data_IF_920895128994
#
_entry.id   IF_920895128994
#
_cell.length_a   1.000
_cell.length_b   1.000
_cell.length_c   1.000
_cell.angle_alpha   90.00
_cell.angle_beta   90.00
_cell.angle_gamma   90.00
#
_symmetry.space_group_name_H-M   'P 1'
#
loop_
_entity.id
_entity.type
_entity.pdbx_description
1 polymer ?
#
# COMPACT_ATOMS: atom_id res chain seq x y z
N UNK A 1 34.66 41.03 -42.60
CA UNK A 1 34.99 39.94 -41.86
C UNK A 1 35.05 39.31 -41.01
N UNK A 2 34.92 37.72 -41.62
CA UNK A 2 34.34 36.54 -40.91
C UNK A 2 35.53 36.20 -40.24
N UNK A 3 34.90 35.87 -38.38
CA UNK A 3 35.32 35.39 -37.67
C UNK A 3 35.64 34.23 -37.56
N UNK A 4 36.55 33.29 -38.17
CA UNK A 4 36.64 31.98 -38.21
C UNK A 4 36.54 31.29 -36.58
N UNK A 5 35.76 30.34 -36.70
CA UNK A 5 35.22 29.61 -34.83
C UNK A 5 36.05 28.32 -35.37
N UNK A 6 37.23 27.97 -34.63
CA UNK A 6 38.11 26.88 -34.94
C UNK A 6 37.46 26.15 -33.66
N UNK A 7 37.02 24.86 -34.07
CA UNK A 7 35.88 23.86 -33.32
C UNK A 7 37.94 22.85 -33.12
N UNK A 8 37.95 22.94 -31.69
CA UNK A 8 38.82 22.11 -31.45
C UNK A 8 38.01 20.26 -31.45
N UNK A 9 38.45 19.62 -32.12
CA UNK A 9 38.19 18.26 -32.19
C UNK A 9 39.09 17.08 -31.10
N UNK A 10 38.43 16.81 -30.08
CA UNK A 10 38.42 15.96 -29.14
C UNK A 10 38.03 14.42 -29.11
N UNK A 11 38.94 13.40 -29.74
CA UNK A 11 38.90 12.39 -30.24
C UNK A 11 40.06 11.63 -29.65
N UNK A 12 40.52 12.14 -28.73
CA UNK A 12 41.69 11.49 -27.80
C UNK A 12 41.19 11.42 -26.26
N UNK A 13 41.43 10.34 -25.50
CA UNK A 13 41.09 10.07 -23.88
C UNK A 13 42.07 10.40 -23.32
N UNK A 14 43.15 10.78 -23.68
CA UNK A 14 44.26 11.23 -23.41
C UNK A 14 44.04 12.77 -22.70
N UNK A 15 43.42 13.42 -23.60
CA UNK A 15 43.55 15.08 -23.52
C UNK A 15 41.89 15.09 -22.73
N UNK A 16 40.92 14.29 -22.47
CA UNK A 16 39.15 14.55 -21.93
C UNK A 16 39.78 14.75 -20.25
N UNK A 17 41.11 13.97 -19.53
CA UNK A 17 41.63 14.08 -18.29
C UNK A 17 42.22 15.25 -18.01
N UNK A 18 42.91 16.15 -18.90
CA UNK A 18 43.57 17.64 -18.61
C UNK A 18 42.41 18.58 -18.32
N UNK A 19 40.85 18.05 -19.27
CA UNK A 19 40.51 19.38 -19.28
C UNK A 19 39.58 19.41 -18.20
N UNK A 20 39.33 18.12 -17.35
CA UNK A 20 38.22 18.12 -16.48
C UNK A 20 39.32 18.23 -15.29
N UNK A 21 40.12 18.33 -15.25
CA UNK A 21 41.14 18.78 -13.60
C UNK A 21 41.07 20.38 -14.12
N UNK A 22 41.03 21.17 -15.30
CA UNK A 22 41.15 22.85 -15.19
C UNK A 22 39.97 23.31 -14.98
N UNK A 23 38.60 22.18 -15.29
CA UNK A 23 37.67 23.11 -15.20
C UNK A 23 36.92 23.06 -13.24
N UNK A 24 37.60 21.90 -12.60
CA UNK A 24 37.48 21.53 -11.36
C UNK A 24 38.09 22.60 -10.38
N UNK A 25 39.13 23.56 -10.96
CA UNK A 25 40.28 24.75 -9.73
C UNK A 25 39.20 25.45 -10.07
N UNK A 26 38.14 26.19 -11.06
CA UNK A 26 37.60 27.32 -11.50
C UNK A 26 36.29 28.09 -10.25
N UNK A 27 35.87 26.78 -9.84
CA UNK A 27 34.56 26.92 -8.67
C UNK A 27 34.94 27.17 -7.17
N UNK A 28 35.91 26.77 -6.86
CA UNK A 28 36.40 26.35 -5.59
C UNK A 28 36.74 28.24 -4.71
N UNK A 29 36.38 28.97 -5.23
CA UNK A 29 36.46 30.45 -4.24
C UNK A 29 35.05 31.45 -4.26
N UNK A 30 34.65 30.86 -3.54
CA UNK A 30 33.11 31.71 -2.88
C UNK A 30 32.82 31.77 -1.63
N UNK A 31 33.02 32.25 -0.39
CA UNK A 31 32.93 32.11 0.55
C UNK A 31 31.56 32.83 0.90
N UNK A 32 30.59 32.40 1.94
CA UNK A 32 29.52 32.96 2.44
C UNK A 32 29.31 32.83 3.85
N UNK A 33 29.91 33.09 4.92
CA UNK A 33 29.38 33.10 5.99
C UNK A 33 28.37 34.18 6.31
N UNK A 34 26.88 33.69 6.74
CA UNK A 34 26.28 34.01 7.38
C UNK A 34 26.24 33.99 8.58
N UNK A 35 25.49 34.87 9.27
CA UNK A 35 25.92 35.45 10.51
C UNK A 35 24.72 34.78 11.31
N UNK A 36 25.28 34.15 12.67
CA UNK A 36 24.21 33.74 13.90
C UNK A 36 23.13 34.56 14.22
N UNK A 37 21.93 34.52 14.37
CA UNK A 37 20.85 35.39 14.95
C UNK A 37 20.06 34.11 15.64
N UNK A 38 19.84 34.06 16.53
CA UNK A 38 18.92 33.28 17.67
C UNK A 38 19.32 34.22 19.21
N UNK A 39 18.31 34.68 19.87
CA UNK A 39 16.97 34.23 20.19
C UNK A 39 16.31 35.85 20.41
N UNK A 40 14.77 35.36 20.43
CA UNK A 40 13.47 35.97 20.73
C UNK A 40 12.62 35.27 20.93
N UNK A 41 12.89 35.30 22.13
CA UNK A 41 11.93 34.64 23.80
C UNK A 41 10.52 34.99 23.08
N UNK A 42 9.49 34.60 23.32
CA UNK A 42 8.17 34.42 23.20
C UNK A 42 7.54 33.40 24.41
N UNK A 43 7.12 33.63 25.18
CA UNK A 43 6.34 33.39 26.25
C UNK A 43 4.92 33.82 26.27
N UNK A 44 4.22 33.18 25.87
CA UNK A 44 2.66 33.58 25.41
C UNK A 44 1.90 32.41 25.56
N UNK A 45 1.64 32.08 27.28
CA UNK A 45 0.63 31.10 27.63
C UNK A 45 -0.95 32.01 27.93
N UNK A 46 -2.01 31.27 26.62
CA UNK A 46 -3.18 31.80 27.33
C UNK A 46 -3.86 30.06 27.06
N UNK A 47 -3.88 29.57 28.30
CA UNK A 47 -4.91 28.17 28.51
C UNK A 47 -5.96 28.86 27.95
N UNK A 48 -6.93 27.83 27.37
CA UNK A 48 -7.88 27.86 26.79
C UNK A 48 -8.79 26.82 27.87
N UNK A 49 -10.44 27.19 28.45
CA UNK A 49 -10.68 27.04 29.21
C UNK A 49 -11.41 25.63 28.74
N UNK A 50 -11.30 24.44 29.43
CA UNK A 50 -12.17 23.49 29.61
C UNK A 50 -13.53 23.56 29.89
N UNK A 51 -14.18 24.13 29.05
CA UNK A 51 -15.90 24.31 28.89
C UNK A 51 -16.80 24.27 28.07
N UNK A 52 -17.02 23.11 27.53
CA UNK A 52 -18.02 22.56 26.33
C UNK A 52 -18.53 21.38 26.88
N UNK A 53 -19.74 21.44 27.79
CA UNK A 53 -21.21 21.16 27.98
C UNK A 53 -21.81 20.52 26.81
N UNK A 54 -21.26 19.37 26.64
CA UNK A 54 -22.09 19.01 25.68
C UNK A 54 -23.55 18.79 24.94
N UNK A 55 -24.52 19.69 24.79
CA UNK A 55 -25.79 19.83 25.17
C UNK A 55 -26.58 18.74 24.18
N UNK A 56 -27.37 17.62 24.55
CA UNK A 56 -27.92 16.45 24.00
C UNK A 56 -29.48 17.02 23.41
N UNK A 57 -29.45 17.87 22.26
CA UNK A 57 -30.59 18.54 21.90
C UNK A 57 -31.05 18.88 20.07
N UNK A 58 -29.54 18.57 19.48
CA UNK A 58 -30.29 18.66 18.34
C UNK A 58 -29.62 17.41 17.44
N UNK A 59 -30.53 16.48 17.24
CA UNK A 59 -30.37 15.86 15.92
C UNK A 59 -31.35 15.66 15.48
N UNK A 60 -31.30 16.81 14.31
CA UNK A 60 -32.87 16.62 13.81
C UNK A 60 -32.73 15.45 12.43
N UNK A 61 -33.10 14.42 12.52
CA UNK A 61 -33.21 13.05 12.11
C UNK A 61 -34.55 13.55 10.72
N UNK A 62 -33.43 13.59 9.21
CA UNK A 62 -34.34 14.01 8.59
C UNK A 62 -34.28 12.84 7.55
N UNK A 63 -35.55 11.69 7.67
CA UNK A 63 -35.97 10.55 6.41
C UNK A 63 -37.18 11.15 5.75
N UNK A 64 -37.68 11.42 4.89
CA UNK A 64 -39.09 11.52 4.35
C UNK A 64 -39.41 9.80 3.79
N UNK A 65 -40.67 9.59 4.65
CA UNK A 65 -41.01 8.49 3.74
C UNK A 65 -42.35 8.90 3.41
N UNK A 66 -42.69 8.86 2.16
CA UNK A 66 -44.06 8.95 1.89
C UNK A 66 -44.85 7.57 1.42
N UNK A 67 -46.22 7.91 1.71
CA UNK A 67 -47.09 7.32 2.04
C UNK A 67 -47.60 6.16 0.52
N UNK A 68 -48.12 5.40 1.00
CA UNK A 68 -49.29 4.38 0.15
C UNK A 68 -49.23 4.56 -1.40
N UNK A 69 -49.80 3.01 -1.93
CA UNK A 69 -51.49 2.94 -1.22
C UNK A 69 -51.31 1.34 -1.14
N UNK A 70 -52.29 1.27 -0.69
CA UNK A 70 -53.30 -0.59 -0.46
C UNK A 70 -53.98 -0.70 -1.59
N UNK A 71 -53.59 -1.56 -2.10
CA UNK A 71 -54.36 -2.44 -3.06
C UNK A 71 -55.36 -3.45 -2.47
N UNK A 72 -56.75 -3.35 -2.44
CA UNK A 72 -57.71 -4.58 -1.88
C UNK A 72 -57.81 -5.71 -2.92
N UNK A 73 -57.39 -6.66 -1.99
CA UNK A 73 -57.77 -8.30 -2.80
C UNK A 73 -58.83 -9.07 -2.25
N UNK A 74 -59.49 -8.54 -3.02
CA UNK A 74 -60.83 -10.02 -2.45
C UNK A 74 -61.03 -11.04 -2.61
N UNK A 75 -61.07 -11.94 -1.64
CA UNK A 75 -61.09 -13.35 -1.71
C UNK A 75 -62.49 -13.58 -2.41
N UNK A 76 -62.41 -14.80 -3.26
CA UNK A 76 -63.20 -15.94 -4.05
C UNK A 76 -63.15 -16.87 -5.11
N UNK A 77 -62.65 -18.19 -5.20
CA UNK A 77 -62.48 -18.77 -6.46
C UNK A 77 -61.90 -20.21 -5.90
N UNK A 78 -62.43 -21.10 -5.70
CA UNK A 78 -62.26 -22.46 -5.39
C UNK A 78 -61.46 -23.29 -7.04
N UNK A 79 -60.26 -23.92 -6.44
CA UNK A 79 -59.39 -24.24 -7.30
C UNK A 79 -58.42 -25.41 -6.85
N UNK A 80 -58.81 -26.92 -7.18
CA UNK A 80 -57.62 -27.91 -6.54
C UNK A 80 -56.68 -27.55 -7.74
N UNK A 81 -55.43 -27.66 -7.18
CA UNK A 81 -54.20 -28.33 -8.49
C UNK A 81 -53.28 -29.30 -7.21
N UNK A 82 -54.06 -30.85 -7.52
CA UNK A 82 -53.23 -32.02 -7.20
C UNK A 82 -51.71 -31.37 -7.46
N UNK A 83 -50.88 -31.32 -6.44
CA UNK A 83 -49.95 -30.90 -6.38
C UNK A 83 -48.98 -32.06 -5.27
N UNK A 84 -48.59 -33.44 -6.38
CA UNK A 84 -47.33 -34.37 -5.53
C UNK A 84 -46.25 -33.17 -4.18
N UNK A 85 -46.46 -33.21 -3.36
CA UNK A 85 -45.61 -32.93 -2.24
C UNK A 85 -44.29 -34.28 -2.56
N UNK A 86 -42.76 -33.96 -3.49
CA UNK A 86 -42.09 -34.55 -3.81
C UNK A 86 -41.66 -34.48 -2.46
N UNK A 87 -41.55 -35.10 -0.84
CA UNK A 87 -40.37 -35.51 -0.28
C UNK A 87 -38.92 -35.92 -1.05
N UNK A 88 -38.52 -34.97 -0.70
CA UNK A 88 -37.12 -34.96 -0.85
C UNK A 88 -35.88 -35.62 -0.19
N UNK A 89 -35.67 -36.42 -0.15
CA UNK A 89 -34.44 -37.86 0.78
C UNK A 89 -33.53 -36.82 1.07
N UNK A 90 -33.20 -36.16 1.66
CA UNK A 90 -31.53 -36.02 2.39
C UNK A 90 -30.84 -37.13 2.42
N UNK A 91 -30.75 -38.18 1.84
CA UNK A 91 -30.10 -39.21 1.90
C UNK A 91 -28.16 -38.55 0.92
N UNK A 92 -27.49 -38.24 1.49
CA UNK A 92 -26.03 -38.88 1.62
C UNK A 92 -25.40 -38.23 0.35
N UNK A 93 -24.85 -36.72 0.23
CA UNK A 93 -24.08 -36.22 -0.24
C UNK A 93 -22.76 -36.31 1.02
N UNK A 94 -22.08 -37.42 0.94
CA UNK A 94 -20.64 -37.22 1.69
C UNK A 94 -19.77 -37.05 0.84
N UNK A 95 -19.65 -35.64 0.39
CA UNK A 95 -18.39 -34.72 -0.01
C UNK A 95 -17.00 -35.77 0.02
N UNK A 96 -16.54 -36.71 -0.71
CA UNK A 96 -15.52 -37.58 -0.43
C UNK A 96 -14.64 -35.98 -0.21
N UNK A 97 -13.69 -35.68 0.13
CA UNK A 97 -12.67 -34.68 0.52
C UNK A 97 -11.34 -35.27 -0.27
N UNK A 98 -11.75 -35.22 -2.30
CA UNK A 98 -10.23 -35.12 -2.26
C UNK A 98 -8.96 -34.18 -1.81
N UNK A 99 -8.13 -35.15 -1.09
CA UNK A 99 -6.91 -34.76 -0.45
C UNK A 99 -5.95 -34.28 -1.35
N UNK A 100 -6.42 -32.47 -1.95
CA UNK A 100 -6.00 -31.73 -2.33
C UNK A 100 -5.81 -31.20 -1.58
N UNK A 101 -4.49 -30.46 -0.90
CA UNK A 101 -4.81 -29.18 0.62
C UNK A 101 -4.99 -27.93 -0.22
N UNK A 102 -6.39 -27.43 -0.17
CA UNK A 102 -6.40 -26.13 -0.90
C UNK A 102 -5.41 -25.09 -0.41
N UNK A 103 -4.59 -24.89 -1.16
CA UNK A 103 -3.92 -22.94 -0.96
C UNK A 103 -4.75 -22.64 -1.07
N UNK A 104 -4.88 -21.70 0.00
CA UNK A 104 -6.00 -20.63 0.33
C UNK A 104 -5.28 -19.40 -0.34
N UNK A 105 -5.58 -19.16 -1.29
CA UNK A 105 -4.88 -18.00 -1.87
C UNK A 105 -5.36 -16.76 -0.31
N UNK A 106 -4.75 -15.88 -0.14
CA UNK A 106 -5.14 -15.23 0.81
C UNK A 106 -4.52 -13.00 0.40
N UNK A 107 -4.60 -12.33 0.60
CA UNK A 107 -4.20 -11.01 0.68
C UNK A 107 -3.71 -9.98 2.28
N UNK A 108 -2.51 -9.71 2.19
CA UNK A 108 -2.97 -8.58 2.92
C UNK A 108 -2.73 -7.25 2.29
N UNK A 109 -3.76 -6.40 2.97
CA UNK A 109 -3.61 -4.70 2.26
C UNK A 109 -3.45 -4.11 3.52
N UNK A 110 -2.66 -2.95 2.84
CA UNK A 110 -2.30 -1.94 4.19
C UNK A 110 -2.98 -0.40 3.59
N UNK A 111 -3.19 0.32 3.89
CA UNK A 111 -3.47 1.33 3.24
C UNK A 111 -2.58 2.67 3.27
N UNK A 112 -2.82 2.84 2.25
CA UNK A 112 -1.39 4.45 2.08
C UNK A 112 -1.13 5.07 3.40
N UNK A 113 -2.23 5.34 4.08
CA UNK A 113 -1.74 6.25 5.21
C UNK A 113 -1.59 5.46 6.73
N UNK A 114 -1.15 4.47 6.53
CA UNK A 114 -0.19 3.15 7.62
C UNK A 114 1.18 3.69 6.87
N UNK A 115 1.85 3.87 6.19
CA UNK A 115 2.64 3.77 5.83
C UNK A 115 3.62 4.82 6.44
N UNK A 116 4.67 4.84 6.84
CA UNK A 116 5.55 5.65 7.62
C UNK A 116 7.10 6.51 6.38
N UNK A 117 7.03 7.69 6.99
CA UNK A 117 8.00 7.88 6.12
C UNK A 117 9.85 7.41 6.71
N UNK A 118 10.62 7.37 5.54
CA UNK A 118 11.59 6.69 5.66
C UNK A 118 12.71 7.91 6.43
N UNK A 119 12.65 8.99 6.28
CA UNK A 119 13.04 10.07 6.62
C UNK A 119 12.68 11.08 7.54
N UNK A 120 13.15 11.17 8.48
CA UNK A 120 12.08 12.23 9.69
C UNK A 120 12.19 13.60 9.05
N UNK A 121 12.87 14.03 8.13
CA UNK A 121 12.48 14.98 7.60
C UNK A 121 11.64 15.56 6.36
N UNK A 122 10.80 14.74 6.19
CA UNK A 122 9.49 14.18 4.77
C UNK A 122 8.65 14.73 5.48
N UNK A 123 7.49 15.79 4.86
CA UNK A 123 6.82 16.23 5.66
C UNK A 123 5.24 15.65 4.25
N UNK A 124 4.00 15.46 4.84
CA UNK A 124 3.19 14.36 4.37
C UNK A 124 1.93 14.79 5.36
N UNK A 125 0.40 14.81 4.15
CA UNK A 125 -0.54 14.65 4.73
C UNK A 125 -1.23 13.81 4.27
N UNK A 126 -2.42 13.20 5.20
CA UNK A 126 -3.49 12.09 4.57
C UNK A 126 -4.48 12.92 3.86
N UNK A 127 -5.14 12.33 2.99
CA UNK A 127 -5.94 12.75 2.65
C UNK A 127 -7.53 11.62 2.54
N UNK A 128 -8.47 11.85 1.66
CA UNK A 128 -9.61 10.89 1.72
C UNK A 128 -9.16 9.16 1.46
N UNK A 129 -10.01 8.12 1.84
CA UNK A 129 -10.15 7.09 1.14
C UNK A 129 -8.65 6.26 1.99
N UNK A 130 -8.02 6.77 2.88
CA UNK A 130 -6.70 6.12 3.55
C UNK A 130 -5.05 6.59 2.85
N UNK A 131 -5.11 7.84 1.80
CA UNK A 131 -4.00 8.10 0.82
C UNK A 131 -2.97 8.48 1.71
N UNK A 132 -1.90 8.57 1.43
CA UNK A 132 -1.32 9.61 1.98
C UNK A 132 -0.31 10.36 0.98
N UNK A 133 0.05 11.68 0.84
CA UNK A 133 0.43 12.62 -0.23
C UNK A 133 1.53 13.41 0.92
N UNK A 134 3.00 13.50 -0.40
CA UNK A 134 4.14 14.76 0.47
C UNK A 134 3.70 15.91 0.16
N UNK A 135 3.71 16.71 0.98
CA UNK A 135 3.57 18.17 1.56
C UNK A 135 4.89 19.05 1.03
N UNK A 136 6.06 18.31 0.92
CA UNK A 136 7.62 18.85 0.04
C UNK A 136 8.09 18.04 -0.32
N UNK A 137 9.23 18.65 -1.43
CA UNK A 137 10.23 17.77 -1.22
C UNK A 137 11.78 17.57 -0.66
N UNK A 138 11.29 18.11 0.76
CA UNK A 138 12.10 18.06 1.70
C UNK A 138 12.17 16.37 1.84
N UNK A 139 13.42 15.60 2.56
CA UNK A 139 13.47 14.40 2.74
C UNK A 139 13.05 13.58 1.61
N UNK A 140 13.60 12.27 1.77
CA UNK A 140 13.53 11.11 1.06
C UNK A 140 11.64 11.06 0.37
N UNK A 141 11.40 10.43 -0.77
CA UNK A 141 10.27 9.76 -0.87
C UNK A 141 9.78 8.68 -0.81
N UNK A 142 10.44 8.32 0.13
CA UNK A 142 10.25 6.84 0.30
C UNK A 142 9.45 6.88 2.11
N UNK A 143 8.29 5.68 1.51
CA UNK A 143 7.76 4.92 2.88
C UNK A 143 7.22 3.84 3.21
N UNK A 144 7.96 3.16 4.39
CA UNK A 144 8.02 2.12 4.50
C UNK A 144 6.67 1.30 5.37
N UNK A 145 6.29 0.27 5.54
CA UNK A 145 5.44 -0.69 6.13
C UNK A 145 6.01 -2.12 6.16
N UNK A 146 5.87 -2.81 7.39
CA UNK A 146 6.39 -4.41 7.78
C UNK A 146 5.25 -4.96 7.48
N UNK A 147 5.56 -5.90 6.61
CA UNK A 147 5.01 -7.19 5.98
C UNK A 147 5.08 -8.27 7.10
N UNK A 148 3.95 -8.55 7.93
CA UNK A 148 4.02 -9.94 8.44
C UNK A 148 3.47 -10.79 7.91
N UNK A 149 3.85 -11.91 7.09
CA UNK A 149 3.52 -13.15 6.62
C UNK A 149 3.33 -14.28 7.22
N UNK A 150 3.02 -15.77 7.75
CA UNK A 150 3.33 -16.88 7.92
C UNK A 150 4.61 -17.16 6.97
N UNK A 151 5.28 -18.07 7.93
CA UNK A 151 6.42 -18.42 7.73
C UNK A 151 6.31 -19.86 6.55
N UNK A 152 6.65 -20.25 5.28
CA UNK A 152 6.65 -20.84 4.56
C UNK A 152 5.55 -20.27 3.56
N UNK A 153 4.79 -18.96 3.74
CA UNK A 153 3.72 -18.43 2.56
C UNK A 153 4.84 -18.28 1.50
N UNK A 154 4.09 -18.02 -0.08
CA UNK A 154 4.22 -18.11 -0.89
C UNK A 154 3.54 -16.80 -1.50
N UNK A 155 4.13 -15.85 -1.87
CA UNK A 155 4.05 -14.67 -1.90
C UNK A 155 4.08 -14.58 -3.67
N UNK A 156 3.36 -13.78 -4.09
CA UNK A 156 3.20 -14.34 -5.73
C UNK A 156 2.65 -13.21 -6.71
N UNK A 157 2.27 -11.90 -5.79
CA UNK A 157 1.86 -10.76 -6.66
C UNK A 157 2.14 -9.80 -5.42
N UNK A 158 2.42 -8.07 -6.70
CA UNK A 158 2.03 -7.03 -5.66
C UNK A 158 1.63 -6.18 -6.21
N UNK A 159 0.29 -5.56 -5.67
CA UNK A 159 -0.44 -4.44 -6.44
C UNK A 159 0.08 -3.17 -5.45
N UNK A 160 -0.17 -1.84 -6.16
CA UNK A 160 -0.27 -0.47 -5.51
C UNK A 160 -1.59 0.32 -6.29
N UNK A 161 -2.10 0.74 -5.05
CA UNK A 161 -3.29 1.50 -5.57
C UNK A 161 -2.52 2.88 -5.63
N UNK A 162 -3.89 3.77 -5.92
CA UNK A 162 -2.97 5.04 -6.13
C UNK A 162 -4.08 6.19 -6.47
N UNK A 163 -3.64 7.80 -6.31
CA UNK A 163 -4.49 8.54 -7.22
C UNK A 163 -2.74 9.65 -8.08
N UNK A 164 -2.78 9.25 -9.08
CA UNK A 164 -2.46 9.83 -10.31
C UNK A 164 -2.74 10.84 -11.27
N UNK A 165 -2.63 11.92 -11.22
CA UNK A 165 -2.70 13.10 -11.75
C UNK A 165 -1.64 14.01 -12.35
N UNK A 166 -0.57 13.54 -11.85
CA UNK A 166 0.87 13.82 -12.05
C UNK A 166 1.97 13.59 -13.54
N UNK A 167 1.96 14.67 -14.47
CA UNK A 167 2.18 14.04 -15.63
C UNK A 167 3.95 13.51 -15.48
N UNK A 168 4.83 13.93 -14.81
CA UNK A 168 6.36 13.99 -14.38
C UNK A 168 6.46 12.60 -13.38
N UNK A 169 6.04 12.85 -12.16
CA UNK A 169 6.10 11.62 -11.57
C UNK A 169 5.18 10.82 -11.16
N UNK A 170 5.71 9.60 -10.93
CA UNK A 170 4.72 8.24 -10.49
C UNK A 170 4.89 7.74 -8.92
N UNK A 171 3.53 6.86 -8.94
CA UNK A 171 4.09 5.80 -7.56
C UNK A 171 4.97 4.66 -7.80
N UNK A 172 5.41 4.37 -7.25
CA UNK A 172 6.27 3.27 -7.38
C UNK A 172 6.16 2.89 -5.84
N UNK A 173 6.17 0.80 -5.81
CA UNK A 173 6.19 -0.04 -4.78
C UNK A 173 6.92 -0.80 -4.68
N UNK A 174 7.62 -1.48 -4.15
CA UNK A 174 8.48 -2.44 -3.64
C UNK A 174 8.81 -3.38 -2.61
N UNK A 175 8.46 -4.77 -2.78
CA UNK A 175 8.60 -5.44 -1.68
C UNK A 175 10.30 -6.14 -1.63
N UNK A 176 10.56 -5.99 -0.81
CA UNK A 176 11.65 -6.15 0.18
C UNK A 176 12.34 -7.40 1.27
N UNK A 177 12.72 -7.86 0.89
CA UNK A 177 13.90 -8.78 2.03
C UNK A 177 14.85 -7.71 2.64
N UNK A 178 14.96 -8.09 4.07
CA UNK A 178 16.61 -8.01 4.49
C UNK A 178 16.67 -8.64 5.68
N UNK A 179 17.96 -9.13 5.67
CA UNK A 179 18.51 -10.58 5.84
C UNK A 179 19.04 -9.83 7.68
N UNK A 180 18.80 -9.04 8.08
CA UNK A 180 19.45 -8.08 9.55
C UNK A 180 21.16 -8.18 9.34
N UNK A 181 21.63 -8.38 8.49
CA UNK A 181 23.40 -8.71 8.39
C UNK A 181 23.36 -7.70 7.80
N UNK A 182 23.08 -6.88 6.88
CA UNK A 182 22.80 -5.50 5.65
C UNK A 182 22.42 -5.81 4.13
N UNK A 183 22.43 -7.34 3.86
CA UNK A 183 21.92 -7.54 2.69
C UNK A 183 20.26 -7.58 2.88
N UNK A 184 20.35 -6.97 1.04
CA UNK A 184 18.92 -6.97 0.79
C UNK A 184 18.59 -7.41 -0.51
N UNK A 185 17.63 -7.94 -0.76
CA UNK A 185 17.20 -8.26 -1.80
C UNK A 185 15.49 -7.83 -2.66
N UNK A 186 15.51 -7.20 -3.51
CA UNK A 186 14.25 -6.49 -4.34
C UNK A 186 13.50 -7.86 -4.27
N UNK A 187 12.09 -8.31 -4.51
CA UNK A 187 11.89 -9.35 -4.97
C UNK A 187 11.00 -8.55 -6.06
N UNK A 188 9.92 -7.87 -5.88
CA UNK A 188 9.25 -7.23 -6.69
C UNK A 188 8.88 -6.00 -6.71
N UNK A 189 8.45 -5.25 -7.54
CA UNK A 189 8.16 -3.83 -8.04
C UNK A 189 6.87 -3.50 -8.85
N UNK A 190 5.84 -2.52 -8.41
CA UNK A 190 4.80 -2.38 -9.14
C UNK A 190 4.57 -1.07 -9.32
N UNK A 191 4.63 -0.34 -9.98
CA UNK A 191 4.52 1.55 -11.19
C UNK A 191 3.30 1.64 -11.20
N UNK A 192 3.05 3.29 -10.78
CA UNK A 192 1.67 3.96 -12.01
C UNK A 192 2.77 4.29 -13.27
N UNK A 193 1.69 4.73 -14.00
CA UNK A 193 2.17 5.25 -15.47
C UNK A 193 1.73 6.65 -15.82
N UNK A 194 1.58 7.47 -14.65
CA UNK A 194 1.24 8.62 -15.02
C UNK A 194 -0.41 8.77 -15.45
N UNK A 195 -1.29 7.51 -15.32
CA UNK A 195 -2.98 7.17 -15.60
C UNK A 195 -3.81 8.18 -14.78
N UNK A 196 -4.23 9.46 -15.13
CA UNK A 196 -5.20 10.30 -14.51
C UNK A 196 -6.09 9.70 -13.65
N UNK A 197 -6.15 10.02 -12.29
CA UNK A 197 -7.39 9.87 -11.24
C UNK A 197 -7.03 8.31 -10.32
N UNK A 198 -7.60 8.07 -9.82
CA UNK A 198 -7.57 7.13 -8.78
C UNK A 198 -7.09 5.44 -10.11
N UNK A 199 -6.25 4.63 -9.54
CA UNK A 199 -6.19 3.44 -10.08
C UNK A 199 -5.18 2.41 -9.49
N UNK A 200 -4.82 1.30 -9.90
CA UNK A 200 -3.56 0.66 -9.69
C UNK A 200 -3.04 -0.05 -10.92
N UNK A 201 -2.10 -0.42 -10.82
CA UNK A 201 -1.01 -1.59 -11.09
C UNK A 201 -0.35 -2.35 -10.04
N UNK A 202 0.23 -3.78 -11.05
CA UNK A 202 0.37 -4.94 -10.29
C UNK A 202 1.53 -5.08 -11.37
N UNK A 203 2.77 -5.83 -10.03
CA UNK A 203 3.87 -6.23 -10.51
C UNK A 203 3.71 -7.91 -11.58
N UNK A 204 4.97 -8.09 -12.19
CA UNK A 204 4.58 -9.30 -12.95
C UNK A 204 4.23 -10.50 -11.67
N UNK A 205 3.80 -11.58 -12.06
CA UNK A 205 3.87 -12.65 -10.82
C UNK A 205 5.10 -13.14 -10.68
N UNK A 206 5.61 -13.29 -9.54
CA UNK A 206 6.89 -14.36 -8.94
C UNK A 206 6.85 -14.96 -8.10
N UNK A 207 7.46 -15.84 -7.47
CA UNK A 207 7.38 -16.93 -6.67
C UNK A 207 8.43 -16.36 -5.46
N UNK A 208 8.27 -16.15 -4.30
CA UNK A 208 8.64 -15.51 -3.18
C UNK A 208 8.08 -16.53 -1.83
N UNK A 209 9.11 -17.42 -1.25
CA UNK A 209 8.92 -18.37 -0.14
C UNK A 209 9.08 -17.21 0.93
N UNK A 210 8.15 -17.28 1.90
CA UNK A 210 8.69 -16.13 3.47
C UNK A 210 9.48 -16.90 4.08
N UNK A 211 11.07 -16.96 4.68
CA UNK A 211 11.52 -17.38 5.84
C UNK A 211 11.93 -16.28 6.74
N UNK A 212 10.55 -16.32 8.12
CA UNK A 212 10.85 -15.60 8.66
C UNK A 212 12.13 -15.63 10.03
N UNK A 213 13.52 -16.78 9.81
CA UNK A 213 13.97 -16.78 10.09
C UNK A 213 15.49 -16.46 9.82
N UNK A 214 15.45 -16.11 8.51
CA UNK A 214 16.62 -15.35 7.86
C UNK A 214 15.70 -14.02 6.92
N UNK A 215 14.93 -13.67 6.64
CA UNK A 215 14.59 -12.51 6.36
C UNK A 215 13.74 -11.58 7.15
N UNK A 216 13.09 -10.37 7.05
CA UNK A 216 12.37 -9.52 7.65
C UNK A 216 11.93 -8.59 6.09
N UNK A 217 10.08 -8.91 6.19
CA UNK A 217 9.54 -8.49 4.87
C UNK A 217 9.36 -7.28 4.43
N UNK A 218 9.87 -6.02 3.84
CA UNK A 218 9.28 -4.58 4.37
C UNK A 218 8.99 -4.19 2.22
N UNK A 219 7.55 -3.42 2.70
CA UNK A 219 7.01 -2.63 1.70
C UNK A 219 7.78 -1.11 2.08
N UNK A 220 7.91 -0.96 0.29
CA UNK A 220 8.71 0.41 0.21
C UNK A 220 7.57 1.16 -0.96
N UNK A 221 7.46 2.02 -0.69
CA UNK A 221 6.69 3.11 -1.40
C UNK A 221 6.95 4.67 -1.77
N UNK A 222 7.53 4.88 -2.98
CA UNK A 222 7.76 6.14 -3.42
C UNK A 222 6.65 6.95 -3.93
N UNK A 223 6.72 8.45 -3.65
CA UNK A 223 5.15 8.94 -4.07
C UNK A 223 6.64 9.95 -4.49
N UNK A 224 7.53 9.47 -5.18
CA UNK A 224 8.56 10.71 -6.32
C UNK A 224 8.94 11.72 -5.70
N UNK A 225 8.98 13.01 -6.83
CA UNK A 225 8.97 14.36 -6.78
C UNK A 225 7.48 14.75 -6.66
N UNK A 226 6.58 13.92 -6.36
CA UNK A 226 4.90 14.78 -6.36
C UNK A 226 4.76 15.07 -4.94
N UNK A 227 4.19 16.66 -4.69
CA UNK A 227 3.67 16.64 -3.95
C UNK A 227 2.35 17.73 -3.90
N UNK A 228 1.70 17.39 -3.00
CA UNK A 228 0.45 18.03 -2.58
C UNK A 228 -0.55 16.66 -3.30
N UNK A 229 -1.69 17.39 -4.11
CA UNK A 229 -2.59 16.56 -4.34
C UNK A 229 -2.83 15.65 -5.47
N UNK A 230 -1.75 15.43 -6.20
CA UNK A 230 -1.53 15.31 -7.66
C UNK A 230 -1.11 13.91 -7.44
N UNK A 231 -0.26 13.51 -6.69
CA UNK A 231 0.36 12.20 -6.87
C UNK A 231 0.06 11.50 -5.02
N UNK A 232 -0.68 10.67 -4.87
CA UNK A 232 -1.53 10.12 -3.61
C UNK A 232 -0.63 8.48 -3.62
N UNK A 233 -0.30 7.91 -2.38
CA UNK A 233 -0.05 6.80 -2.63
C UNK A 233 -1.43 6.45 -1.59
N UNK A 234 -2.36 5.10 -1.92
CA UNK A 234 -3.61 4.77 -1.57
C UNK A 234 -3.51 3.58 -1.03
N UNK A 235 -2.17 2.37 -0.94
CA UNK A 235 -2.27 1.24 -0.43
C UNK A 235 -2.06 0.78 -1.56
N UNK A 236 -1.36 -0.63 -0.82
CA UNK A 236 -0.83 -1.82 -1.54
C UNK A 236 -1.54 -2.55 -1.21
N UNK A 237 -1.18 -3.92 -1.83
CA UNK A 237 -1.86 -5.32 -1.95
C UNK A 237 -0.49 -6.12 -2.05
N UNK A 238 -0.54 -7.35 -1.32
CA UNK A 238 0.45 -8.59 -1.89
C UNK A 238 -0.96 -9.70 -1.76
N UNK A 239 -0.47 -10.15 -2.54
CA UNK A 239 -1.05 -11.56 -2.83
C UNK A 239 -0.13 -12.99 -2.50
N UNK A 240 -0.55 -14.08 -1.39
CA UNK A 240 -0.10 -15.14 -0.84
C UNK A 240 -0.58 -16.10 -0.72
N UNK A 241 0.09 -17.04 -1.15
CA UNK A 241 -0.47 -18.86 -0.48
C UNK A 241 0.04 -19.04 0.55
N UNK A 242 -0.95 -19.30 1.64
CA UNK A 242 -0.63 -20.61 2.73
C UNK A 242 -1.33 -21.76 3.01
N UNK A 243 -0.42 -22.67 3.21
CA UNK A 243 -1.14 -24.30 3.63
C UNK A 243 -0.80 -24.29 4.70
N UNK A 244 -1.96 -24.29 5.99
CA UNK A 244 -0.91 -24.85 6.86
C UNK A 244 -1.50 -26.06 7.43
N UNK A 245 -0.41 -26.96 6.56
CA UNK A 245 -0.15 -28.37 6.73
C UNK A 245 0.41 -28.42 7.68
N UNK A 246 0.03 -28.80 8.76
CA UNK A 246 0.18 -28.92 10.25
C UNK A 246 -0.93 -29.23 11.19
N UNK A 247 -1.99 -29.80 10.59
CA UNK A 247 -3.23 -30.41 11.61
C UNK A 247 -2.23 -31.65 11.78
N UNK A 248 -1.34 -31.10 12.74
CA UNK A 248 -1.09 -32.31 13.95
C UNK A 248 -2.54 -33.50 14.39
N UNK A 249 -1.64 -34.62 13.36
CA UNK A 249 -2.90 -36.02 14.00
C UNK A 249 -2.96 -35.92 15.02
N UNK A 250 -4.04 -35.95 15.91
CA UNK A 250 -4.38 -35.88 16.92
C UNK A 250 -4.04 -37.47 17.11
N UNK A 251 -3.64 -38.19 17.94
CA UNK A 251 -3.20 -39.68 18.35
C UNK A 251 -4.47 -40.40 18.60
N UNK A 252 -5.43 -41.00 17.33
CA UNK A 252 -6.67 -41.67 17.86
C UNK A 252 -6.20 -42.38 18.95
N UNK A 253 -7.26 -42.01 20.47
CA UNK A 253 -7.60 -42.87 21.18
C UNK A 253 -8.49 -44.30 20.93
N UNK A 254 -7.75 -45.20 20.69
CA UNK A 254 -8.83 -46.73 20.27
C UNK A 254 -8.84 -46.85 21.91
N UNK A 255 -9.64 -47.23 22.44
CA UNK A 255 -10.37 -47.58 23.64
C UNK A 255 -10.30 -48.79 23.37
N UNK A 256 -9.57 -49.80 23.48
CA UNK A 256 -9.60 -51.63 23.41
C UNK A 256 -10.33 -51.50 24.63
N UNK A 257 -11.89 -51.85 25.01
CA UNK A 257 -12.48 -52.50 26.00
C UNK A 257 -12.29 -53.99 25.30
N UNK A 258 -11.54 -54.81 25.47
CA UNK A 258 -11.54 -56.39 25.92
C UNK A 258 -12.78 -56.54 26.71
N UNK A 259 -13.35 -57.78 26.22
CA UNK A 259 -14.65 -58.52 26.82
C UNK A 259 -14.55 -59.07 28.22
#
# INVERSE_FOLDING_TARGET
SQKEIQMFNLTSPSKLVLFVLLLGLLLGLGGGMVLAGQPEDAEGGQGIPLDKTLSSSDIEVAQTVTDQPSDSFQENGEGEPDTAVATFSIEGIERQASPEATQSQRFARMAGSNFQPRDSSATFSYSGGGCVQRNSNTGDSWFTIDLSLPDGAVIDFLRVYYYDNDATYNINSELWAFDGAGGTTLIAEADSTGAAGYSSTGSSFFSHTVDNLNESLVIVASIQGGVGSTLQLCGVRVRYEYSPLSTSFLPAVINNTEP
#
